data_IF_682722249027
#
_entry.id   IF_682722249027
#
_cell.length_a   1.000
_cell.length_b   1.000
_cell.length_c   1.000
_cell.angle_alpha   90.00
_cell.angle_beta   90.00
_cell.angle_gamma   90.00
#
_symmetry.space_group_name_H-M   'P 1'
#
loop_
_entity.id
_entity.type
_entity.pdbx_description
1 polymer ?
#
# COMPACT_ATOMS: atom_id res chain seq x y z
N UNK A 1 5.23 12.02 13.56
CA UNK A 1 5.67 10.45 13.69
C UNK A 1 5.22 9.56 14.80
N UNK A 2 4.48 8.49 14.51
CA UNK A 2 3.53 7.59 15.21
C UNK A 2 3.73 7.42 16.65
N UNK A 3 3.31 7.76 17.49
CA UNK A 3 2.97 7.69 18.78
C UNK A 3 2.53 6.65 19.86
N UNK A 4 1.17 6.29 19.05
CA UNK A 4 0.84 4.94 19.51
C UNK A 4 0.20 3.93 18.57
N UNK A 5 0.88 2.82 19.28
CA UNK A 5 0.10 0.91 18.61
C UNK A 5 -1.37 1.38 17.93
N UNK A 6 -2.02 2.40 18.65
CA UNK A 6 -3.61 2.16 18.18
C UNK A 6 -4.02 2.90 17.13
N UNK A 7 -3.08 3.96 16.81
CA UNK A 7 -3.32 4.77 15.27
C UNK A 7 -2.42 3.88 14.65
N UNK A 8 -1.88 3.13 14.16
CA UNK A 8 -1.18 2.44 13.11
C UNK A 8 -1.66 1.07 13.08
N UNK A 9 -2.77 0.80 14.15
CA UNK A 9 -3.80 -0.66 14.26
C UNK A 9 -4.81 0.00 13.11
N UNK A 10 -5.59 1.26 13.17
CA UNK A 10 -6.28 2.16 12.57
C UNK A 10 -6.07 2.13 11.11
N UNK A 11 -4.50 2.29 10.96
CA UNK A 11 -4.35 2.41 9.58
C UNK A 11 -4.35 0.99 8.88
N UNK A 12 -3.49 -0.02 9.64
CA UNK A 12 -3.70 -1.43 8.74
C UNK A 12 -5.22 -1.85 8.85
N UNK A 13 -6.00 -1.92 9.64
CA UNK A 13 -7.19 -2.43 9.35
C UNK A 13 -7.77 -1.73 8.19
N UNK A 14 -8.12 0.17 7.87
CA UNK A 14 -8.49 0.33 7.02
C UNK A 14 -7.70 -0.12 5.29
N UNK A 15 -6.54 -0.16 5.28
CA UNK A 15 -5.27 -0.69 4.32
C UNK A 15 -6.07 -2.04 4.13
N UNK A 16 -6.09 -3.21 4.97
CA UNK A 16 -6.93 -4.46 5.19
C UNK A 16 -8.25 -4.55 4.73
N UNK A 17 -9.18 -3.89 5.39
CA UNK A 17 -10.36 -3.46 4.58
C UNK A 17 -11.13 -3.14 3.62
N UNK A 18 -10.07 -2.06 2.99
CA UNK A 18 -9.88 -1.49 1.42
C UNK A 18 -9.81 -2.85 0.77
N UNK A 19 -8.28 -3.40 0.81
CA UNK A 19 -7.85 -4.51 -0.05
C UNK A 19 -9.00 -5.90 -0.12
N UNK A 20 -9.28 -6.37 1.14
CA UNK A 20 -10.12 -7.23 1.04
C UNK A 20 -11.56 -7.40 0.41
N UNK A 21 -11.67 -6.36 0.67
CA UNK A 21 -13.36 -5.93 -0.39
C UNK A 21 -13.33 -5.98 -1.42
N UNK A 22 -12.40 -5.07 -2.44
CA UNK A 22 -12.15 -5.00 -3.66
C UNK A 22 -11.43 -6.60 -4.12
N UNK A 23 -10.28 -6.94 -3.53
CA UNK A 23 -10.21 -8.14 -4.07
C UNK A 23 -10.83 -9.85 -4.25
N UNK A 24 -11.86 -9.27 -3.40
CA UNK A 24 -12.93 -10.11 -2.97
C UNK A 24 -14.00 -10.02 -4.16
N UNK A 25 -14.65 -9.31 -3.93
CA UNK A 25 -15.73 -8.15 -4.98
C UNK A 25 -14.92 -8.66 -6.41
N UNK A 26 -13.50 -8.07 -6.70
CA UNK A 26 -12.92 -8.18 -8.55
C UNK A 26 -13.17 -9.89 -8.67
N UNK A 27 -12.16 -10.55 -8.06
CA UNK A 27 -12.48 -12.28 -8.33
C UNK A 27 -14.17 -12.39 -8.54
N UNK A 28 -14.72 -12.18 -7.57
CA UNK A 28 -16.42 -12.82 -7.18
C UNK A 28 -17.11 -12.30 -8.55
N UNK A 29 -17.03 -11.10 -9.24
CA UNK A 29 -17.70 -9.89 -9.82
C UNK A 29 -16.54 -10.22 -11.14
N UNK A 30 -15.58 -10.82 -11.49
CA UNK A 30 -15.00 -10.96 -12.23
C UNK A 30 -14.50 -9.57 -13.12
N UNK A 31 -14.22 -8.58 -12.16
CA UNK A 31 -14.29 -6.89 -12.25
C UNK A 31 -12.14 -6.60 -12.63
N UNK A 32 -12.03 -6.99 -13.48
CA UNK A 32 -10.35 -6.54 -13.49
C UNK A 32 -10.11 -5.29 -14.15
N UNK A 33 -9.02 -4.53 -13.59
CA UNK A 33 -8.91 -3.11 -14.65
C UNK A 33 -7.61 -3.37 -14.96
N UNK A 34 -6.94 -2.77 -16.41
CA UNK A 34 -5.30 -3.07 -16.43
C UNK A 34 -4.77 -3.04 -15.73
N UNK A 35 -3.97 -3.90 -15.60
CA UNK A 35 -2.39 -4.20 -14.56
C UNK A 35 -1.84 -3.29 -14.39
N UNK A 36 -1.08 -2.69 -15.82
CA UNK A 36 -0.18 -1.60 -16.01
C UNK A 36 -1.18 -0.38 -14.90
N UNK A 37 -1.95 -0.23 -14.98
CA UNK A 37 -2.78 1.48 -14.76
C UNK A 37 -2.53 1.14 -13.35
N UNK A 38 -3.33 -0.07 -12.66
CA UNK A 38 -3.32 -0.56 -11.72
C UNK A 38 -1.88 -0.73 -10.62
N UNK A 39 -0.88 -1.02 -11.19
CA UNK A 39 0.59 -0.86 -10.56
C UNK A 39 0.99 0.74 -10.86
N UNK A 40 0.54 1.24 -11.90
CA UNK A 40 1.17 2.55 -11.64
C UNK A 40 0.38 3.47 -10.36
N UNK A 41 -0.72 3.26 -10.09
CA UNK A 41 -1.84 3.38 -9.03
C UNK A 41 -1.54 3.42 -7.64
N UNK A 42 -0.74 1.81 -7.43
CA UNK A 42 0.13 1.74 -6.54
C UNK A 42 1.50 2.11 -6.22
N UNK A 43 1.97 2.26 -7.51
CA UNK A 43 3.69 3.72 -7.11
C UNK A 43 2.96 4.91 -6.97
N UNK A 44 2.25 5.29 -6.85
CA UNK A 44 1.76 6.97 -6.83
C UNK A 44 1.59 6.78 -5.36
N UNK A 45 1.04 5.72 -4.88
CA UNK A 45 0.56 5.10 -3.14
C UNK A 45 1.69 5.45 -2.48
N UNK A 46 2.86 4.94 -2.75
CA UNK A 46 3.97 4.91 -2.12
C UNK A 46 4.71 6.14 -2.07
N UNK A 47 4.93 6.51 -3.63
CA UNK A 47 5.01 8.49 -3.48
C UNK A 47 4.49 9.57 -2.66
N UNK A 48 3.21 8.76 -2.20
CA UNK A 48 2.12 9.75 -1.56
C UNK A 48 2.41 9.82 -0.16
N UNK A 49 2.92 8.33 0.33
CA UNK A 49 3.16 7.99 1.45
C UNK A 49 4.70 8.71 2.15
N UNK A 50 5.64 8.54 1.06
CA UNK A 50 6.43 9.21 1.25
C UNK A 50 6.40 11.25 1.96
N UNK A 51 6.00 11.63 0.70
CA UNK A 51 5.40 13.07 0.51
C UNK A 51 4.84 13.11 2.03
N UNK A 52 3.82 12.41 2.71
CA UNK A 52 3.51 12.66 3.62
C UNK A 52 4.40 12.64 4.76
N UNK A 53 5.39 11.31 5.10
CA UNK A 53 6.32 11.09 6.31
C UNK A 53 7.03 12.48 5.99
N UNK A 54 7.51 13.02 5.06
CA UNK A 54 8.08 14.15 5.22
C UNK A 54 7.43 15.59 5.25
N UNK A 55 6.18 15.15 5.85
CA UNK A 55 5.57 16.85 6.26
C UNK A 55 5.07 17.64 4.32
N UNK A 56 5.72 17.39 3.39
CA UNK A 56 5.61 17.32 1.90
C UNK A 56 4.42 18.36 1.69
N UNK A 57 3.20 18.52 2.17
CA UNK A 57 1.68 18.33 1.67
C UNK A 57 1.67 19.52 2.64
N UNK A 58 1.78 20.02 3.70
CA UNK A 58 1.76 20.79 4.31
C UNK A 58 2.83 22.06 4.53
N UNK A 59 4.05 21.73 3.95
CA UNK A 59 5.08 22.44 3.32
C UNK A 59 4.40 22.98 1.88
N UNK A 60 3.90 22.38 0.94
CA UNK A 60 3.92 23.07 -0.05
C UNK A 60 2.62 23.76 -0.77
N UNK A 61 1.40 23.04 -0.29
CA UNK A 61 -0.23 23.62 -0.14
C UNK A 61 -0.68 23.91 0.90
N UNK A 62 -0.20 23.95 2.09
CA UNK A 62 -0.32 24.69 3.35
C UNK A 62 -1.77 23.83 3.82
N UNK A 63 -1.90 22.22 2.99
CA UNK A 63 -3.03 21.38 3.53
C UNK A 63 -2.68 20.14 3.64
N UNK A 64 -3.02 19.43 4.87
CA UNK A 64 -2.46 17.99 4.96
C UNK A 64 -4.19 16.96 4.71
N UNK A 65 -3.97 15.92 3.39
CA UNK A 65 -4.99 15.25 3.28
C UNK A 65 -5.34 14.16 4.24
N UNK A 66 -6.68 13.94 3.98
CA UNK A 66 -7.11 12.62 5.20
C UNK A 66 -6.23 11.32 5.09
N UNK A 67 -5.57 11.31 5.88
CA UNK A 67 -4.48 10.52 5.49
C UNK A 67 -5.19 8.47 5.72
N UNK A 68 -6.40 8.78 6.76
CA UNK A 68 -7.46 7.54 7.15
C UNK A 68 -7.71 7.37 5.49
N UNK A 69 -8.54 8.12 5.02
CA UNK A 69 -9.28 8.12 3.59
C UNK A 69 -7.94 7.69 2.56
N UNK A 70 -6.75 8.00 2.63
CA UNK A 70 -5.57 7.87 1.32
C UNK A 70 -5.09 6.19 1.86
N UNK A 71 -5.23 5.81 2.86
CA UNK A 71 -5.30 4.88 3.43
C UNK A 71 -6.29 3.65 2.88
N UNK A 72 -7.37 3.90 2.97
CA UNK A 72 -8.79 3.34 2.63
C UNK A 72 -8.73 3.23 1.05
N UNK A 73 -8.47 4.47 0.32
CA UNK A 73 -8.19 4.02 -0.87
C UNK A 73 -7.34 3.12 -1.73
N UNK A 74 -5.61 3.25 -1.19
CA UNK A 74 -5.17 2.67 -1.68
C UNK A 74 -5.55 1.17 -1.09
N UNK A 75 -6.08 1.00 0.17
CA UNK A 75 -6.31 -0.19 0.26
C UNK A 75 -7.13 -1.40 -1.35
N UNK A 76 -7.99 -0.07 -1.38
CA UNK A 76 -8.44 -0.52 -2.82
C UNK A 76 -8.34 -0.96 -3.69
N UNK A 77 -7.40 0.17 -3.98
CA UNK A 77 -6.35 -0.27 -5.43
C UNK A 77 -5.54 -1.59 -5.40
N UNK A 78 -4.68 -1.67 -4.11
CA UNK A 78 -3.99 -2.87 -3.62
C UNK A 78 -4.51 -3.99 -4.31
N UNK A 79 -6.05 -4.20 -3.53
CA UNK A 79 -6.77 -5.53 -3.49
C UNK A 79 -7.16 -5.58 -5.02
N UNK A 80 -7.50 -4.61 -5.94
CA UNK A 80 -7.79 -4.26 -7.28
C UNK A 80 -6.67 -5.37 -7.90
N UNK A 81 -5.46 -4.75 -7.47
CA UNK A 81 -4.61 -5.11 -8.61
C UNK A 81 -4.37 -6.36 -8.57
N UNK A 82 -4.47 -6.72 -7.44
CA UNK A 82 -3.97 -8.86 -6.79
C UNK A 82 -5.38 -9.39 -7.73
N UNK A 83 -6.78 -8.73 -7.86
CA UNK A 83 -7.72 -9.30 -8.06
C UNK A 83 -7.62 -9.44 -9.84
N UNK A 84 -7.16 -8.53 -10.46
CA UNK A 84 -6.54 -8.68 -11.67
C UNK A 84 -5.63 -9.84 -12.05
N UNK A 85 -4.73 -9.84 -11.20
CA UNK A 85 -3.91 -10.76 -11.53
C UNK A 85 -4.14 -12.37 -11.18
N UNK A 86 -5.21 -12.74 -10.59
CA UNK A 86 -5.86 -13.37 -10.47
C UNK A 86 -6.49 -14.20 -11.29
N UNK A 87 -7.79 -13.13 -12.29
CA UNK A 87 -8.27 -13.14 -13.17
C UNK A 87 -7.21 -13.50 -14.07
N UNK A 88 -6.05 -12.32 -14.67
CA UNK A 88 -5.19 -12.82 -15.72
C UNK A 88 -4.68 -13.90 -15.66
N UNK A 89 -4.51 -14.80 -14.60
CA UNK A 89 -3.65 -16.29 -14.20
C UNK A 89 -4.25 -17.18 -14.36
N UNK A 90 -6.02 -16.82 -14.84
CA UNK A 90 -6.69 -18.04 -15.07
C UNK A 90 -6.88 -19.31 -14.07
N UNK A 91 -6.74 -18.72 -12.48
CA UNK A 91 -6.52 -19.96 -11.14
C UNK A 91 -8.04 -20.10 -11.51
N UNK A 92 -7.71 -21.56 -11.38
CA UNK A 92 -9.37 -22.44 -11.11
C UNK A 92 -10.03 -22.18 -9.74
N UNK A 93 -11.18 -22.22 -10.04
CA UNK A 93 -12.30 -21.69 -9.41
C UNK A 93 -12.58 -23.09 -8.42
N UNK A 94 -12.06 -23.95 -8.17
CA UNK A 94 -12.48 -25.22 -7.12
C UNK A 94 -12.02 -24.83 -6.16
N UNK A 95 -12.47 -24.06 -5.33
CA UNK A 95 -11.53 -23.88 -3.66
C UNK A 95 -11.04 -22.59 -3.73
N UNK A 96 -11.50 -21.95 -4.81
CA UNK A 96 -11.02 -20.10 -4.84
C UNK A 96 -11.71 -19.31 -3.40
N UNK A 97 -13.13 -19.22 -3.58
CA UNK A 97 -12.97 -18.51 -2.36
C UNK A 97 -12.71 -18.84 -0.87
N UNK A 98 -12.36 -20.19 -0.47
CA UNK A 98 -11.56 -20.38 0.76
C UNK A 98 -10.25 -20.45 0.87
N UNK A 99 -9.91 -20.25 -0.06
CA UNK A 99 -8.39 -19.68 -0.75
C UNK A 99 -8.70 -18.10 -0.35
N UNK A 100 -8.67 -17.41 -1.01
CA UNK A 100 -9.03 -15.99 -1.13
C UNK A 100 -8.97 -15.30 0.44
N UNK A 101 -10.03 -16.26 1.05
CA UNK A 101 -10.11 -16.10 2.74
C UNK A 101 -8.87 -16.11 3.70
N UNK A 102 -8.18 -17.35 3.49
CA UNK A 102 -7.61 -17.52 3.92
C UNK A 102 -6.32 -17.09 3.29
N UNK A 103 -6.25 -16.69 2.24
CA UNK A 103 -4.98 -15.56 1.95
C UNK A 103 -5.19 -14.07 2.49
N UNK A 104 -6.68 -13.51 2.59
CA UNK A 104 -6.78 -12.37 3.25
C UNK A 104 -6.50 -12.59 4.48
N UNK A 105 -6.46 -13.82 5.64
CA UNK A 105 -6.10 -13.64 6.36
C UNK A 105 -4.86 -13.80 7.10
N UNK A 106 -4.07 -14.59 5.90
CA UNK A 106 -2.71 -14.60 5.97
C UNK A 106 -2.29 -13.54 5.90
N UNK A 107 -2.03 -12.76 4.93
CA UNK A 107 -1.91 -11.05 4.91
C UNK A 107 -2.09 -10.64 5.92
N UNK A 108 -3.42 -9.86 6.45
CA UNK A 108 -3.54 -9.59 7.48
C UNK A 108 -2.56 -9.60 9.03
N UNK A 109 -2.56 -11.18 8.71
CA UNK A 109 -1.99 -11.37 10.17
C UNK A 109 -0.18 -10.96 9.86
N UNK A 110 0.35 -11.08 8.31
CA UNK A 110 1.39 -11.08 7.84
C UNK A 110 1.98 -9.29 8.16
N UNK A 111 0.98 -8.68 7.62
CA UNK A 111 1.03 -6.69 8.08
C UNK A 111 1.10 -6.30 9.38
N UNK A 112 0.11 -6.72 10.37
CA UNK A 112 0.50 -7.12 11.49
C UNK A 112 1.82 -7.30 12.24
N UNK A 113 2.11 -8.03 12.13
CA UNK A 113 3.53 -8.77 12.07
C UNK A 113 4.61 -7.80 11.99
N UNK A 114 4.64 -7.75 10.24
CA UNK A 114 5.95 -7.21 9.85
C UNK A 114 5.64 -5.42 11.22
N UNK A 115 4.41 -4.82 10.83
CA UNK A 115 4.34 -3.49 11.22
C UNK A 115 4.77 -3.75 12.99
N UNK A 116 5.05 -4.66 13.61
CA UNK A 116 5.23 -4.70 15.19
C UNK A 116 6.59 -4.69 15.24
N UNK A 117 7.13 -5.52 14.04
CA UNK A 117 8.65 -5.47 13.98
C UNK A 117 9.19 -4.39 13.33
N UNK A 118 8.67 -3.59 12.42
CA UNK A 118 9.10 -2.21 12.41
C UNK A 118 9.07 -1.19 13.26
N UNK A 119 7.65 -1.36 13.87
CA UNK A 119 7.83 -0.10 15.01
C UNK A 119 8.40 -0.43 16.54
N UNK A 120 9.28 -1.94 16.45
CA UNK A 120 10.17 -2.06 17.24
C UNK A 120 11.22 -1.48 16.39
N UNK A 121 12.01 -1.62 16.10
CA UNK A 121 13.52 -1.34 15.07
C UNK A 121 13.45 -0.12 15.10
N UNK A 122 11.91 1.08 14.47
CA UNK A 122 11.61 1.88 14.49
C UNK A 122 11.82 2.91 16.30
N UNK A 123 11.22 2.42 16.90
CA UNK A 123 11.68 2.43 18.49
C UNK A 123 12.62 2.62 18.79
N UNK A 124 13.51 1.72 18.62
CA UNK A 124 15.54 1.98 18.58
C UNK A 124 15.79 2.70 18.18
N UNK A 125 15.54 3.20 16.16
CA UNK A 125 16.22 3.60 15.94
C UNK A 125 16.00 5.22 16.05
N UNK A 126 15.14 5.61 16.70
CA UNK A 126 14.59 6.97 16.77
C UNK A 126 15.15 7.43 18.20
N UNK A 127 16.07 6.96 19.07
CA UNK A 127 16.82 7.34 19.70
C UNK A 127 17.99 7.93 19.52
N UNK A 128 18.48 8.06 17.95
CA UNK A 128 19.76 7.87 17.62
C UNK A 128 19.56 10.03 16.94
N UNK A 129 20.96 10.37 17.38
CA UNK A 129 20.96 11.70 16.52
C UNK A 129 20.80 11.47 14.82
N UNK A 130 21.20 10.63 14.55
CA UNK A 130 21.36 10.73 12.63
C UNK A 130 19.70 10.07 12.14
N UNK A 131 18.67 9.61 13.09
CA UNK A 131 16.94 9.46 13.07
C UNK A 131 17.01 10.32 11.64
N UNK A 132 16.87 11.12 11.78
CA UNK A 132 16.40 12.65 10.88
C UNK A 132 16.61 12.54 9.56
N UNK A 133 18.22 12.39 9.79
CA UNK A 133 18.56 12.55 8.23
C UNK A 133 18.56 10.70 7.45
N UNK A 134 18.39 9.81 8.04
CA UNK A 134 18.15 8.58 7.39
C UNK A 134 16.58 8.63 7.55
N UNK A 135 16.00 8.88 8.25
CA UNK A 135 14.52 8.86 7.74
C UNK A 135 14.32 9.31 6.31
N UNK A 136 14.31 11.10 6.22
CA UNK A 136 14.61 11.71 5.22
C UNK A 136 15.03 11.00 3.84
N UNK A 137 16.43 10.24 4.31
CA UNK A 137 16.87 9.68 2.85
C UNK A 137 15.64 7.93 2.60
N UNK A 138 15.63 7.64 3.40
CA UNK A 138 14.38 6.76 3.22
C UNK A 138 13.61 7.07 2.57
N UNK A 139 12.92 8.17 2.82
CA UNK A 139 11.57 8.16 2.09
C UNK A 139 11.67 9.38 0.56
N UNK A 140 12.82 9.83 0.40
CA UNK A 140 13.45 10.00 -0.99
C UNK A 140 13.78 8.82 -1.63
N UNK A 141 14.16 8.10 -1.14
CA UNK A 141 14.19 6.64 -2.04
C UNK A 141 13.27 5.74 -2.19
N UNK A 142 12.18 5.73 -1.34
CA UNK A 142 11.00 5.17 -1.63
C UNK A 142 10.21 6.18 -2.24
N UNK A 143 10.28 7.44 -2.47
CA UNK A 143 10.28 7.93 -3.18
C UNK A 143 10.12 7.92 -5.08
N UNK A 144 11.39 7.67 -5.08
CA UNK A 144 12.08 7.74 -6.27
C UNK A 144 11.65 6.04 -6.95
N UNK A 145 11.07 5.39 -5.89
CA UNK A 145 11.30 4.20 -6.90
C UNK A 145 9.56 3.92 -6.60
N UNK A 146 8.93 4.91 -6.26
CA UNK A 146 7.59 4.73 -6.44
C UNK A 146 7.17 5.36 -8.11
N UNK A 147 8.25 6.91 -8.45
CA UNK A 147 8.38 7.60 -9.50
C UNK A 147 8.96 6.35 -10.68
N UNK A 148 9.72 5.72 -10.17
CA UNK A 148 10.41 4.52 -11.24
C UNK A 148 9.27 3.48 -11.64
N UNK A 149 8.61 3.15 -10.62
CA UNK A 149 7.75 1.97 -10.96
C UNK A 149 6.42 2.35 -11.69
N UNK A 150 6.02 3.74 -11.53
CA UNK A 150 4.75 4.40 -11.99
C UNK A 150 5.69 4.46 -13.66
N UNK A 151 6.64 5.28 -14.08
CA UNK A 151 7.54 5.26 -15.30
C UNK A 151 7.28 4.25 -16.07
N UNK A 152 7.57 3.11 -15.60
CA UNK A 152 7.72 1.83 -15.88
C UNK A 152 6.32 1.33 -16.23
N UNK A 153 5.64 1.13 -15.38
CA UNK A 153 4.01 0.85 -15.47
C UNK A 153 3.45 1.44 -16.87
N UNK A 154 3.52 2.80 -16.59
CA UNK A 154 2.91 3.78 -17.65
C UNK A 154 3.54 3.44 -18.72
N UNK A 155 4.52 3.17 -19.45
CA UNK A 155 5.25 3.02 -20.73
C UNK A 155 5.48 1.60 -21.16
N UNK A 156 4.67 0.71 -19.91
CA UNK A 156 4.64 -0.74 -20.41
C UNK A 156 3.01 -1.01 -21.13
N UNK A 157 2.32 0.15 -20.44
CA UNK A 157 1.18 0.65 -21.04
C UNK A 157 0.95 0.72 -22.57
N UNK A 158 2.24 1.86 -22.77
CA UNK A 158 2.35 2.70 -23.80
C UNK A 158 2.58 1.57 -25.03
N UNK A 159 3.17 1.13 -24.25
CA UNK A 159 3.79 -0.55 -25.70
C UNK A 159 3.36 -1.28 -25.96
N UNK A 160 1.73 -2.05 -24.96
CA UNK A 160 1.65 -2.99 -25.04
C UNK A 160 0.16 -3.16 -25.60
#
# INVERSE_FOLDING_TARGET
FLYRLKHIGIYVSLFALGHSTTMLLGVYFNVGINSYIIDAIIGLSVVYKALDNMGAFQRWFGFQPDTKAATLIFGFFHGFGLSTKIIDYNISPEGLIPNLLAFNVGVEIGQLLALAAILIVMGYWRKTESFWRYAYTANTVLMTAGFVLIGYQLTGWFIS
#
